data_IF_948001650038
#
_entry.id   IF_948001650038
#
_cell.length_a   1.000
_cell.length_b   1.000
_cell.length_c   1.000
_cell.angle_alpha   90.00
_cell.angle_beta   90.00
_cell.angle_gamma   90.00
#
_symmetry.space_group_name_H-M   'P 1'
#
loop_
_entity.id
_entity.type
_entity.pdbx_description
1 polymer ?
#
# COMPACT_ATOMS: atom_id res chain seq x y z
N UNK A 1 8.32 32.06 2.53
CA UNK A 1 8.60 30.87 3.65
C UNK A 1 8.64 29.28 2.78
N UNK A 2 9.48 28.45 2.61
CA UNK A 2 9.62 27.08 2.34
C UNK A 2 9.10 26.84 3.49
N UNK A 3 7.86 25.88 3.13
CA UNK A 3 6.87 25.11 4.04
C UNK A 3 7.97 23.65 4.76
N UNK A 4 8.03 23.94 6.13
CA UNK A 4 8.88 22.98 5.73
C UNK A 4 8.12 21.49 5.99
N UNK A 5 8.35 20.27 4.87
CA UNK A 5 7.98 18.92 4.27
C UNK A 5 7.55 18.29 5.82
N UNK A 6 6.59 17.94 6.46
CA UNK A 6 6.50 16.60 7.51
C UNK A 6 6.73 15.75 6.74
N UNK A 7 6.86 14.63 7.59
CA UNK A 7 7.11 13.38 6.99
C UNK A 7 5.39 12.37 6.21
N UNK A 8 4.54 12.99 7.04
CA UNK A 8 3.39 12.93 6.64
C UNK A 8 2.71 13.47 5.55
N UNK A 9 3.43 14.32 5.21
CA UNK A 9 2.85 15.09 3.50
C UNK A 9 3.69 13.97 2.49
N UNK A 10 4.49 12.56 2.62
CA UNK A 10 4.91 12.04 1.86
C UNK A 10 3.50 10.82 2.06
N UNK A 11 3.61 10.89 3.17
CA UNK A 11 2.28 9.31 3.04
C UNK A 11 0.52 9.56 2.38
N UNK A 12 0.60 8.80 1.01
CA UNK A 12 -0.95 8.34 0.63
C UNK A 12 -1.62 8.11 1.11
N UNK A 13 -1.20 6.95 1.53
CA UNK A 13 -2.71 6.50 2.13
C UNK A 13 -1.67 4.86 3.13
N UNK A 14 -2.70 4.55 4.37
CA UNK A 14 -2.38 3.58 4.99
C UNK A 14 -3.33 2.62 5.11
N UNK A 15 -3.40 1.11 4.79
CA UNK A 15 -3.95 0.30 5.11
C UNK A 15 -3.76 -1.01 5.58
N UNK A 16 -4.49 -1.38 6.83
CA UNK A 16 -4.61 -2.59 7.32
C UNK A 16 -5.71 -3.95 6.65
N UNK A 17 -5.43 -4.66 6.47
CA UNK A 17 -6.06 -6.00 5.36
C UNK A 17 -5.58 -7.36 6.43
N UNK A 18 -6.67 -8.03 6.13
CA UNK A 18 -6.19 -9.78 6.46
C UNK A 18 -5.70 -10.09 5.15
N UNK A 19 -4.98 -10.95 5.10
CA UNK A 19 -3.67 -11.22 4.02
C UNK A 19 -4.67 -12.03 3.27
N UNK A 20 -5.20 -13.67 3.69
CA UNK A 20 -6.12 -14.36 2.24
C UNK A 20 -7.00 -13.66 1.69
N UNK A 21 -8.22 -13.02 2.00
CA UNK A 21 -9.04 -11.94 1.63
C UNK A 21 -9.08 -10.81 1.46
N UNK A 22 -7.98 -10.48 1.76
CA UNK A 22 -7.84 -8.73 1.06
C UNK A 22 -8.72 -7.65 2.07
N UNK A 23 -9.92 -8.12 3.02
CA UNK A 23 -10.20 -7.25 3.39
C UNK A 23 -9.94 -6.48 4.27
N UNK A 24 -10.51 -5.27 3.68
CA UNK A 24 -9.66 -3.83 4.75
C UNK A 24 -10.67 -4.01 6.47
N UNK A 25 -9.54 -3.70 7.19
CA UNK A 25 -9.78 -4.03 8.47
C UNK A 25 -9.43 -2.43 9.35
N UNK A 26 -8.28 -1.66 8.07
CA UNK A 26 -8.65 -0.23 8.51
C UNK A 26 -8.07 0.28 7.26
N UNK A 27 -8.56 1.50 7.14
CA UNK A 27 -7.90 2.91 6.45
C UNK A 27 -7.81 4.27 6.57
N UNK A 28 -6.96 4.58 6.44
CA UNK A 28 -6.88 5.85 6.33
C UNK A 28 -5.78 6.57 5.12
N UNK A 29 -6.79 7.78 4.55
CA UNK A 29 -6.37 7.72 2.94
C UNK A 29 -5.84 9.75 3.31
N UNK A 30 -4.59 9.70 3.13
CA UNK A 30 -4.43 11.42 3.13
C UNK A 30 -4.35 12.27 1.77
N UNK A 31 -3.72 11.21 0.94
CA UNK A 31 -4.08 12.06 -0.32
C UNK A 31 -4.54 10.56 -1.58
N UNK A 32 -6.20 11.12 -2.30
CA UNK A 32 -6.64 10.16 -2.91
C UNK A 32 -5.48 9.93 -4.41
N UNK A 33 -4.63 8.78 -4.83
CA UNK A 33 -4.09 8.94 -5.60
C UNK A 33 -4.35 8.20 -6.80
N UNK A 34 -5.49 7.35 -6.49
CA UNK A 34 -6.93 6.72 -7.33
C UNK A 34 -7.24 7.31 -8.32
N UNK A 35 -7.61 6.95 -9.60
CA UNK A 35 -8.41 7.39 -10.69
C UNK A 35 -9.69 7.25 -10.03
N UNK A 36 -10.74 8.43 -10.53
CA UNK A 36 -12.09 7.84 -9.70
C UNK A 36 -12.78 6.88 -9.85
N UNK A 37 -13.40 6.36 -9.11
CA UNK A 37 -14.14 4.99 -9.21
C UNK A 37 -13.42 3.73 -8.62
N UNK A 38 -12.18 3.71 -8.00
CA UNK A 38 -11.54 2.15 -7.88
C UNK A 38 -11.63 2.36 -6.52
N UNK A 39 -12.43 1.25 -5.60
CA UNK A 39 -12.54 1.24 -4.07
C UNK A 39 -10.93 0.71 -3.68
N UNK A 40 -10.79 0.84 -2.29
CA UNK A 40 -9.83 0.67 -1.27
C UNK A 40 -10.02 -1.15 -1.48
N UNK A 41 -11.62 -2.10 -1.23
CA UNK A 41 -11.23 -3.53 -1.50
C UNK A 41 -10.54 -3.82 -2.58
N UNK A 42 -11.07 -3.34 -4.20
CA UNK A 42 -10.35 -3.57 -4.99
C UNK A 42 -8.98 -3.42 -5.21
N UNK A 43 -7.90 -2.67 -4.75
CA UNK A 43 -6.86 -2.52 -4.76
C UNK A 43 -6.20 -3.42 -3.34
N UNK A 44 -6.92 -3.80 -2.67
CA UNK A 44 -6.51 -4.45 -1.68
C UNK A 44 -6.55 -6.06 -1.86
N UNK A 45 -7.50 -6.50 -2.74
CA UNK A 45 -7.38 -7.64 -3.43
C UNK A 45 -6.67 -8.39 -3.94
N UNK A 46 -6.60 -6.92 -4.88
CA UNK A 46 -4.85 -7.11 -6.20
C UNK A 46 -3.94 -7.28 -5.49
N UNK A 47 -3.72 -6.65 -4.13
CA UNK A 47 -2.03 -6.80 -3.16
C UNK A 47 -2.09 -7.90 -2.86
N UNK A 48 -3.24 -8.49 -2.09
CA UNK A 48 -3.45 -9.56 -1.37
C UNK A 48 -3.03 -11.15 -2.54
N UNK A 49 -3.78 -10.71 -3.58
CA UNK A 49 -3.42 -12.09 -4.92
C UNK A 49 -2.26 -11.54 -5.27
N UNK A 50 -1.47 -10.24 -5.17
CA UNK A 50 -0.09 -10.42 -5.37
C UNK A 50 0.69 -10.77 -4.63
N UNK A 51 0.91 -10.53 -3.42
CA UNK A 51 1.55 -10.94 -2.03
C UNK A 51 1.36 -12.52 -2.46
N UNK A 52 0.08 -13.40 -2.59
CA UNK A 52 0.12 -14.87 -2.63
C UNK A 52 0.72 -15.26 -3.46
N UNK A 53 0.65 -14.69 -4.59
CA UNK A 53 1.22 -15.29 -5.49
C UNK A 53 3.00 -15.18 -5.94
N UNK A 54 3.19 -14.41 -5.57
CA UNK A 54 5.02 -13.97 -5.02
C UNK A 54 4.78 -15.05 -3.71
N UNK A 55 4.50 -15.57 -2.91
CA UNK A 55 4.39 -16.28 -1.66
C UNK A 55 4.61 -17.86 -2.57
N UNK A 56 3.66 -18.47 -3.35
CA UNK A 56 3.75 -19.53 -4.42
C UNK A 56 4.78 -20.07 -5.31
N UNK A 57 5.38 -18.64 -5.69
CA UNK A 57 6.12 -18.57 -7.02
C UNK A 57 7.43 -18.31 -6.56
N UNK A 58 7.98 -17.78 -6.06
CA UNK A 58 9.16 -17.20 -4.98
C UNK A 58 9.21 -17.56 -3.39
N UNK A 59 10.63 -18.32 -3.31
CA UNK A 59 11.07 -18.31 -2.07
C UNK A 59 10.56 -17.02 -0.88
N UNK A 60 10.23 -15.86 -1.69
CA UNK A 60 10.60 -14.43 -0.82
C UNK A 60 9.56 -13.73 -1.01
N UNK A 61 9.63 -12.78 -0.02
CA UNK A 61 8.80 -12.27 0.53
C UNK A 61 8.65 -10.89 -0.49
N UNK A 62 7.27 -10.31 -0.57
CA UNK A 62 7.47 -8.80 -2.08
C UNK A 62 7.48 -7.60 -0.65
N UNK A 63 8.57 -7.27 -0.55
CA UNK A 63 8.55 -6.14 0.78
C UNK A 63 7.95 -4.97 -0.11
N UNK A 64 8.04 -4.48 -1.15
CA UNK A 64 7.48 -3.03 -2.24
C UNK A 64 7.16 -3.35 -3.55
N UNK A 65 6.10 -2.62 -3.86
CA UNK A 65 6.24 -2.14 -5.08
C UNK A 65 6.28 -0.76 -5.40
N UNK A 66 7.37 -1.05 -6.39
CA UNK A 66 7.78 0.73 -6.89
C UNK A 66 6.83 1.05 -8.26
N UNK A 67 6.52 1.98 -7.86
CA UNK A 67 5.95 2.59 -8.96
C UNK A 67 5.99 4.18 -9.53
N UNK A 68 6.58 4.77 -10.63
CA UNK A 68 7.40 5.96 -11.24
C UNK A 68 7.05 7.06 -10.36
N UNK A 69 6.01 7.35 -9.53
CA UNK A 69 5.66 8.65 -8.32
C UNK A 69 5.41 8.04 -7.11
N UNK A 70 5.27 6.82 -6.87
CA UNK A 70 4.91 5.87 -5.34
C UNK A 70 5.26 4.97 -5.15
N UNK A 71 5.27 4.51 -4.22
CA UNK A 71 6.42 3.63 -3.19
C UNK A 71 5.13 3.17 -2.24
N UNK A 72 4.49 1.60 -2.69
CA UNK A 72 3.40 0.54 -1.92
C UNK A 72 4.85 -0.43 -1.05
N UNK A 73 4.84 -0.34 0.42
CA UNK A 73 5.39 -0.78 1.08
C UNK A 73 4.55 -2.19 1.57
N UNK A 74 4.37 -3.09 2.11
CA UNK A 74 4.12 -4.26 2.76
C UNK A 74 5.17 -4.57 4.20
N UNK A 75 4.02 -4.89 5.23
CA UNK A 75 4.59 -5.42 6.56
C UNK A 75 3.81 -6.18 6.75
N UNK A 76 3.71 -7.57 6.99
CA UNK A 76 2.90 -8.89 7.54
C UNK A 76 3.42 -9.39 8.66
N UNK A 77 1.83 -9.10 9.31
CA UNK A 77 1.85 -9.47 10.51
C UNK A 77 0.83 -10.88 10.48
N UNK A 78 1.00 -11.76 11.51
CA UNK A 78 0.73 -13.55 11.46
C UNK A 78 -0.71 -13.58 10.42
N UNK A 79 -1.85 -12.83 10.30
CA UNK A 79 -3.38 -12.93 9.72
C UNK A 79 -3.18 -11.62 9.11
N UNK A 80 -2.27 -9.96 8.95
CA UNK A 80 -2.50 -9.08 8.57
C UNK A 80 -1.48 -8.43 8.21
N UNK A 81 -2.04 -7.82 6.98
CA UNK A 81 -0.78 -7.08 5.59
C UNK A 81 -1.09 -5.87 6.35
N UNK A 82 -0.39 -5.04 6.75
CA UNK A 82 -0.03 -3.21 6.92
C UNK A 82 0.68 -3.10 5.57
N UNK A 83 -0.36 -2.12 5.03
CA UNK A 83 0.30 -1.50 3.54
C UNK A 83 0.27 -0.14 3.60
N UNK A 84 1.66 0.84 3.46
CA UNK A 84 1.96 2.24 3.32
C UNK A 84 1.99 2.52 2.15
N UNK A 85 1.22 2.97 1.21
CA UNK A 85 1.18 3.92 0.01
C UNK A 85 2.25 5.33 0.48
N UNK A 86 3.62 5.55 -0.01
CA UNK A 86 4.67 6.86 -0.31
C UNK A 86 4.15 7.27 -1.45
N UNK A 87 4.37 9.06 -1.31
CA UNK A 87 4.72 9.70 -2.79
C UNK A 87 6.05 9.99 -2.91
N UNK A 88 7.07 9.41 -3.96
CA UNK A 88 7.97 9.48 -4.17
C UNK A 88 8.28 10.58 -4.98
N UNK A 89 7.65 11.59 -5.10
CA UNK A 89 7.70 12.22 -6.06
C UNK A 89 9.07 13.18 -5.57
N UNK A 90 9.71 13.33 -6.76
CA UNK A 90 11.70 14.05 -6.79
C UNK A 90 10.64 15.60 -6.86
N UNK A 91 10.96 16.82 -5.67
CA UNK A 91 10.39 18.05 -5.64
C UNK A 91 11.76 18.59 -6.37
#
# INVERSE_FOLDING_TARGET
MSKKHMIEDFIDSIWISEIESGIVIYEAIYTDITKSGISTDMILNFLSALVSFADEVFVDEIKHIKLSNHKIFFDFLKHVMLVVSLSDKIF
#
